data_IF_546024062295
#
_entry.id   IF_546024062295
#
_cell.length_a   1.000
_cell.length_b   1.000
_cell.length_c   1.000
_cell.angle_alpha   90.00
_cell.angle_beta   90.00
_cell.angle_gamma   90.00
#
_symmetry.space_group_name_H-M   'P 1'
#
loop_
_entity.id
_entity.type
_entity.pdbx_description
1 polymer ?
#
# COMPACT_ATOMS: atom_id res chain seq x y z
N UNK A 1 27.54 27.68 -9.27
CA UNK A 1 26.94 26.50 -8.51
C UNK A 1 25.26 26.14 -9.54
N UNK A 2 26.11 25.65 -10.55
CA UNK A 2 25.00 24.58 -11.43
C UNK A 2 23.81 24.35 -11.13
N UNK A 3 22.54 24.89 -11.08
CA UNK A 3 21.09 24.57 -10.70
C UNK A 3 20.81 23.65 -11.53
N UNK A 4 20.99 22.25 -11.66
CA UNK A 4 20.72 21.20 -12.18
C UNK A 4 18.69 21.33 -11.97
N UNK A 5 17.88 22.15 -13.34
CA UNK A 5 16.68 22.05 -13.21
C UNK A 5 16.46 20.88 -13.85
N UNK A 6 15.96 19.71 -12.84
CA UNK A 6 15.43 18.16 -13.60
C UNK A 6 14.37 18.83 -14.48
N UNK A 7 14.70 18.30 -15.79
CA UNK A 7 13.29 18.43 -16.97
C UNK A 7 12.16 17.91 -15.84
N UNK A 8 10.78 18.69 -15.87
CA UNK A 8 10.05 18.07 -15.88
C UNK A 8 9.26 17.46 -16.75
N UNK A 9 9.49 15.74 -16.52
CA UNK A 9 9.22 15.40 -17.61
C UNK A 9 7.45 15.36 -17.64
N UNK A 10 6.32 15.66 -18.04
CA UNK A 10 5.08 15.60 -17.49
C UNK A 10 4.51 14.92 -18.63
N UNK A 11 4.88 13.95 -20.12
CA UNK A 11 4.49 13.29 -20.83
C UNK A 11 5.56 12.55 -21.22
N UNK A 12 5.47 11.29 -20.96
CA UNK A 12 6.53 10.03 -21.36
C UNK A 12 5.87 8.98 -22.18
N UNK A 13 6.55 8.20 -23.33
CA UNK A 13 5.93 7.76 -24.48
C UNK A 13 6.86 6.41 -24.14
N UNK A 14 6.20 4.88 -23.90
CA UNK A 14 6.90 4.14 -23.69
C UNK A 14 7.42 3.45 -25.69
N UNK A 15 8.48 3.32 -25.59
CA UNK A 15 8.26 2.68 -27.18
C UNK A 15 8.96 1.16 -27.38
N UNK A 16 9.65 0.97 -26.02
CA UNK A 16 10.04 -0.52 -25.50
C UNK A 16 9.29 -1.73 -25.81
N UNK A 17 9.59 -2.50 -27.13
CA UNK A 17 8.72 -3.32 -27.74
C UNK A 17 7.96 -4.21 -26.23
N UNK A 18 9.28 -5.09 -25.27
CA UNK A 18 9.37 -5.51 -24.02
C UNK A 18 8.32 -5.20 -23.19
N UNK A 19 8.17 -3.53 -22.88
CA UNK A 19 7.43 -2.93 -22.17
C UNK A 19 5.89 -2.81 -22.54
N UNK A 20 5.94 -2.47 -23.80
CA UNK A 20 4.29 -2.70 -24.90
C UNK A 20 3.78 -3.63 -24.59
N UNK A 21 4.76 -5.00 -24.73
CA UNK A 21 3.68 -6.03 -24.61
C UNK A 21 2.50 -6.13 -23.34
N UNK A 22 3.57 -5.84 -22.30
CA UNK A 22 3.15 -5.98 -20.83
C UNK A 22 1.90 -5.23 -20.75
N UNK A 23 2.09 -3.54 -21.04
CA UNK A 23 0.84 -2.49 -20.87
C UNK A 23 -0.23 -3.29 -22.00
N UNK A 24 0.04 -3.50 -23.16
CA UNK A 24 -1.18 -4.19 -23.15
C UNK A 24 -1.39 -5.53 -22.64
N UNK A 25 -0.77 -6.59 -22.38
CA UNK A 25 -1.88 -7.58 -21.56
C UNK A 25 -2.25 -7.08 -20.30
N UNK A 26 -1.54 -5.38 -19.57
CA UNK A 26 -2.29 -5.32 -18.30
C UNK A 26 -3.79 -4.44 -18.88
N UNK A 27 -3.94 -3.96 -19.95
CA UNK A 27 -5.26 -3.71 -20.26
C UNK A 27 -6.34 -4.83 -20.92
N UNK A 28 -5.53 -5.83 -21.65
CA UNK A 28 -6.60 -6.64 -22.49
C UNK A 28 -6.96 -7.56 -21.56
N UNK A 29 -6.00 -8.22 -21.13
CA UNK A 29 -6.41 -9.49 -19.90
C UNK A 29 -6.47 -9.36 -18.51
N UNK A 30 -5.21 -8.71 -18.10
CA UNK A 30 -5.72 -8.11 -16.55
C UNK A 30 -6.68 -7.31 -15.58
N UNK A 31 -7.05 -6.45 -16.62
CA UNK A 31 -7.92 -5.39 -15.80
C UNK A 31 -9.28 -6.47 -15.69
N UNK A 32 -9.75 -6.77 -17.18
CA UNK A 32 -10.80 -7.48 -17.10
C UNK A 32 -10.74 -8.61 -16.66
N UNK A 33 -9.90 -9.58 -16.25
CA UNK A 33 -10.63 -10.44 -15.24
C UNK A 33 -10.40 -10.45 -14.08
N UNK A 34 -9.11 -9.48 -13.53
CA UNK A 34 -9.78 -9.14 -12.02
C UNK A 34 -10.67 -8.07 -12.07
N UNK A 35 -11.18 -7.64 -12.73
CA UNK A 35 -12.76 -6.92 -12.44
C UNK A 35 -13.78 -8.13 -12.50
N UNK A 36 -13.51 -8.82 -13.16
CA UNK A 36 -14.81 -10.22 -12.77
C UNK A 36 -14.45 -11.05 -11.78
N UNK A 37 -13.31 -11.45 -11.54
CA UNK A 37 -12.46 -11.82 -10.33
C UNK A 37 -13.57 -11.17 -8.82
N UNK A 38 -13.16 -9.78 -8.74
CA UNK A 38 -14.01 -8.93 -7.55
C UNK A 38 -15.18 -8.36 -7.68
N UNK A 39 -15.84 -9.34 -8.69
CA UNK A 39 -17.35 -8.97 -9.34
C UNK A 39 -17.69 -10.32 -8.62
N UNK A 40 -17.27 -11.82 -8.49
CA UNK A 40 -17.84 -12.63 -8.46
C UNK A 40 -18.01 -13.59 -9.27
N UNK A 41 -17.61 -13.06 -10.87
CA UNK A 41 -17.92 -13.56 -12.14
C UNK A 41 -17.03 -14.31 -12.55
N UNK A 42 -15.83 -14.83 -12.36
CA UNK A 42 -15.19 -15.28 -12.66
C UNK A 42 -14.61 -16.50 -12.07
N UNK A 43 -14.77 -17.83 -12.50
CA UNK A 43 -14.41 -19.06 -12.19
C UNK A 43 -13.00 -19.18 -11.78
N UNK A 44 -12.83 -19.05 -10.46
CA UNK A 44 -11.22 -18.80 -9.80
C UNK A 44 -11.11 -20.27 -9.30
N UNK A 45 -9.91 -21.17 -8.95
CA UNK A 45 -9.56 -22.27 -8.12
C UNK A 45 -7.74 -21.33 -7.44
N UNK A 46 -8.90 -21.36 -6.24
CA UNK A 46 -7.56 -20.28 -5.53
C UNK A 46 -6.43 -21.53 -5.13
N UNK A 47 -5.32 -21.32 -4.96
CA UNK A 47 -4.47 -22.23 -4.26
C UNK A 47 -4.47 -22.08 -2.93
N UNK A 48 -4.14 -22.77 -2.41
CA UNK A 48 -3.92 -22.72 -0.67
C UNK A 48 -2.54 -21.29 -0.53
N UNK A 49 -3.39 -20.44 0.40
CA UNK A 49 -2.79 -19.17 1.00
C UNK A 49 -1.18 -19.65 1.29
N UNK A 50 -0.26 -19.21 0.62
CA UNK A 50 1.32 -19.38 1.43
C UNK A 50 1.35 -18.75 2.69
N UNK A 51 0.53 -17.97 3.09
CA UNK A 51 0.55 -17.69 4.61
C UNK A 51 -0.66 -18.71 5.86
N UNK A 52 -1.07 -18.84 5.07
CA UNK A 52 -2.45 -20.02 5.55
C UNK A 52 -3.54 -19.45 6.17
N UNK A 53 -3.78 -18.15 5.25
CA UNK A 53 -4.98 -17.31 6.31
C UNK A 53 -6.16 -17.62 5.27
N UNK A 54 -6.36 -18.41 5.03
CA UNK A 54 -7.68 -18.89 4.27
C UNK A 54 -7.72 -19.59 3.12
N UNK A 55 -9.48 -20.19 2.46
CA UNK A 55 -9.66 -20.78 1.11
C UNK A 55 -11.07 -20.15 0.88
N UNK A 56 -11.16 -18.60 0.56
CA UNK A 56 -12.05 -17.97 0.36
C UNK A 56 -12.39 -18.38 -1.20
N UNK A 57 -13.47 -18.74 -1.76
CA UNK A 57 -13.75 -19.23 -2.72
C UNK A 57 -14.31 -18.08 -4.06
N UNK A 58 -15.10 -16.76 -3.14
CA UNK A 58 -15.29 -15.65 -4.00
C UNK A 58 -14.15 -14.21 -3.58
N UNK A 59 -14.10 -13.26 -4.28
CA UNK A 59 -13.52 -11.77 -3.52
C UNK A 59 -14.69 -11.23 -3.01
N UNK A 60 -15.85 -11.03 -3.60
CA UNK A 60 -16.98 -10.34 -2.55
C UNK A 60 -16.44 -8.63 -2.78
N UNK A 61 -15.48 -8.25 -3.23
CA UNK A 61 -14.64 -7.10 -2.87
C UNK A 61 -15.57 -5.97 -3.59
N UNK A 62 -16.10 -5.85 -4.60
CA UNK A 62 -17.36 -4.71 -4.83
C UNK A 62 -18.65 -5.09 -3.73
N UNK A 63 -18.73 -6.51 -4.01
CA UNK A 63 -20.16 -6.63 -2.77
C UNK A 63 -20.17 -5.79 -1.59
N UNK A 64 -19.01 -5.80 -1.28
CA UNK A 64 -18.78 -5.07 0.16
C UNK A 64 -18.73 -3.56 0.19
N UNK A 65 -18.47 -3.28 -0.96
CA UNK A 65 -18.52 -1.33 -1.11
C UNK A 65 -20.45 -1.34 -1.19
N UNK A 66 -21.04 -2.44 -2.00
CA UNK A 66 -22.29 -2.48 -2.23
C UNK A 66 -23.03 -2.23 -1.00
N UNK A 67 -22.61 -3.23 -0.42
CA UNK A 67 -23.56 -3.19 1.39
C UNK A 67 -23.03 -1.94 1.85
N UNK A 68 -21.86 -1.60 1.85
CA UNK A 68 -21.55 -0.23 2.33
C UNK A 68 -22.38 1.49 2.22
N UNK A 69 -22.47 1.04 0.56
CA UNK A 69 -23.67 2.12 0.28
C UNK A 69 -24.84 2.05 0.50
N UNK A 70 -25.30 0.76 1.04
CA UNK A 70 -26.99 0.64 1.31
C UNK A 70 -27.09 0.08 -0.16
N UNK A 71 -26.76 -0.24 -1.03
CA UNK A 71 -27.14 -0.87 -2.21
C UNK A 71 -27.30 -2.17 -2.19
N UNK A 72 -27.31 -2.87 -1.67
CA UNK A 72 -27.15 -4.45 -1.38
C UNK A 72 -26.84 -4.76 0.50
N UNK A 73 -27.89 -5.65 0.75
CA UNK A 73 -28.29 -6.57 2.42
C UNK A 73 -26.79 -7.40 2.31
N UNK A 74 -26.13 -7.52 3.58
CA UNK A 74 -24.72 -8.52 3.90
C UNK A 74 -24.22 -8.28 5.21
N UNK A 75 -23.40 -9.26 5.19
CA UNK A 75 -22.37 -9.08 5.72
C UNK A 75 -20.78 -8.86 5.28
N UNK A 76 -19.73 -8.37 5.77
CA UNK A 76 -18.18 -8.08 4.91
C UNK A 76 -18.00 -9.41 4.83
N UNK A 77 -17.57 -9.37 3.67
CA UNK A 77 -16.49 -11.13 3.11
C UNK A 77 -15.33 -10.94 2.71
N UNK A 78 -14.26 -11.44 2.92
CA UNK A 78 -13.11 -11.89 2.88
C UNK A 78 -11.64 -10.86 4.08
N UNK A 79 -10.49 -10.45 3.39
CA UNK A 79 -10.14 -9.62 4.56
C UNK A 79 -10.17 -8.49 5.31
N UNK A 80 -9.91 -8.09 6.59
CA UNK A 80 -10.38 -6.53 6.64
C UNK A 80 -10.24 -5.63 5.46
N UNK A 81 -8.76 -5.92 4.57
CA UNK A 81 -8.48 -5.13 3.94
C UNK A 81 -8.56 -5.47 2.57
N UNK A 82 -10.08 -6.29 2.42
CA UNK A 82 -10.63 -6.60 1.00
C UNK A 82 -10.49 -5.57 -0.11
N UNK A 83 -11.18 -4.09 0.25
CA UNK A 83 -11.50 -2.81 -0.50
C UNK A 83 -10.18 -2.75 -1.05
N UNK A 84 -8.72 -2.52 -0.03
CA UNK A 84 -7.91 -2.14 -0.87
C UNK A 84 -7.62 -3.09 -2.78
N UNK A 85 -7.85 -4.71 -2.75
CA UNK A 85 -7.81 -4.82 -4.17
C UNK A 85 -8.24 -4.09 -5.56
N UNK A 86 -10.01 -3.43 -4.74
CA UNK A 86 -10.44 -2.72 -5.72
C UNK A 86 -10.01 -0.98 -6.22
N UNK A 87 -9.19 -0.86 -4.88
CA UNK A 87 -8.24 0.22 -4.61
C UNK A 87 -7.14 0.44 -5.88
N UNK A 88 -6.69 -0.78 -5.89
CA UNK A 88 -5.14 -0.98 -6.77
C UNK A 88 -5.67 -1.27 -8.36
N UNK A 89 -6.57 -2.10 -8.20
CA UNK A 89 -7.14 -2.21 -9.70
C UNK A 89 -7.86 -0.96 -10.12
N UNK A 90 -8.37 0.08 -9.32
CA UNK A 90 -8.54 1.46 -9.61
C UNK A 90 -7.39 2.00 -10.42
N UNK A 91 -6.39 2.57 -9.50
CA UNK A 91 -4.99 2.98 -9.52
C UNK A 91 -4.24 2.17 -10.99
N UNK A 92 -4.40 1.17 -10.73
CA UNK A 92 -3.62 0.26 -12.24
C UNK A 92 -4.68 0.69 -13.78
N UNK A 93 -5.76 0.84 -13.24
CA UNK A 93 -6.81 1.52 -14.46
C UNK A 93 -6.56 3.19 -15.00
N UNK A 94 -6.75 3.80 -13.48
CA UNK A 94 -6.06 5.03 -13.86
C UNK A 94 -4.81 5.20 -14.50
N UNK A 95 -3.78 4.57 -14.05
CA UNK A 95 -2.23 4.69 -15.14
C UNK A 95 -2.78 4.36 -16.55
N UNK A 96 -3.89 3.19 -16.98
CA UNK A 96 -4.17 2.74 -18.24
C UNK A 96 -4.44 3.40 -19.61
N UNK A 97 -5.12 4.60 -19.31
CA UNK A 97 -5.71 5.83 -19.65
C UNK A 97 -4.57 6.55 -20.03
N UNK A 98 -3.47 7.11 -19.98
CA UNK A 98 -2.38 7.62 -20.33
C UNK A 98 -1.83 7.20 -21.33
N UNK A 99 -1.97 5.97 -21.71
CA UNK A 99 -1.08 4.73 -22.94
C UNK A 99 -2.07 4.59 -23.55
N UNK A 100 -3.46 4.25 -23.06
CA UNK A 100 -4.34 3.33 -23.86
C UNK A 100 -6.11 3.93 -23.45
N UNK A 101 -6.34 5.18 -24.00
CA UNK A 101 -7.71 5.55 -23.74
C UNK A 101 -8.71 4.64 -24.00
N UNK A 102 -9.56 4.38 -23.15
CA UNK A 102 -10.97 3.32 -23.20
C UNK A 102 -11.95 3.49 -22.84
N UNK A 103 -12.96 4.17 -23.37
CA UNK A 103 -13.94 5.10 -22.72
C UNK A 103 -14.95 3.74 -21.88
N UNK A 104 -14.54 2.26 -22.06
CA UNK A 104 -15.76 1.44 -21.51
C UNK A 104 -15.04 1.21 -20.38
N UNK A 105 -13.62 0.95 -20.16
CA UNK A 105 -13.10 0.89 -18.96
C UNK A 105 -13.90 2.45 -18.34
N UNK A 106 -13.44 3.49 -18.41
CA UNK A 106 -13.35 4.78 -18.20
C UNK A 106 -15.34 5.13 -17.55
N UNK A 107 -15.76 4.39 -18.44
CA UNK A 107 -17.32 4.26 -17.97
C UNK A 107 -17.56 2.85 -16.30
N UNK A 108 -16.57 2.30 -16.42
CA UNK A 108 -16.61 0.99 -15.39
C UNK A 108 -16.04 1.74 -14.23
N UNK A 109 -14.78 2.53 -14.06
CA UNK A 109 -14.05 3.07 -13.78
C UNK A 109 -14.87 4.44 -12.69
N UNK A 110 -15.39 5.04 -13.87
CA UNK A 110 -16.29 6.28 -13.11
C UNK A 110 -17.87 5.76 -12.16
N UNK A 111 -18.40 4.85 -13.02
CA UNK A 111 -19.31 4.06 -11.94
C UNK A 111 -18.92 3.53 -10.89
N UNK A 112 -17.79 3.00 -10.41
CA UNK A 112 -17.02 2.25 -9.29
C UNK A 112 -16.62 3.85 -8.53
N UNK A 113 -15.88 5.05 -8.60
CA UNK A 113 -15.78 6.10 -7.96
C UNK A 113 -17.20 6.44 -7.42
N UNK A 114 -18.20 6.59 -8.40
CA UNK A 114 -19.68 6.73 -7.39
C UNK A 114 -20.38 5.83 -6.71
N UNK A 115 -19.70 4.43 -6.62
CA UNK A 115 -19.82 3.54 -5.69
C UNK A 115 -19.27 3.71 -4.05
N UNK A 116 -18.13 4.18 -4.30
CA UNK A 116 -16.95 4.52 -3.27
C UNK A 116 -17.68 5.62 -2.91
N UNK A 117 -17.81 6.79 -3.21
CA UNK A 117 -18.66 7.97 -2.84
C UNK A 117 -19.99 7.54 -1.83
N UNK A 118 -20.52 6.70 -2.63
CA UNK A 118 -21.65 6.37 -2.20
C UNK A 118 -21.34 5.77 -0.78
N UNK A 119 -20.57 4.88 -0.90
CA UNK A 119 -19.93 4.30 0.70
C UNK A 119 -19.39 4.95 1.86
N UNK A 120 -18.73 6.20 1.22
CA UNK A 120 -17.90 6.41 1.99
C UNK A 120 -19.14 7.44 3.06
N UNK A 121 -18.80 7.32 4.38
CA UNK A 121 -19.06 7.61 4.97
C UNK A 121 -19.39 9.46 5.44
N UNK A 122 -20.29 10.22 6.45
CA UNK A 122 -20.41 11.69 5.99
C UNK A 122 -18.98 12.20 6.74
N UNK A 123 -18.42 11.78 7.65
CA UNK A 123 -16.89 11.95 8.55
C UNK A 123 -15.77 11.84 7.35
N UNK A 124 -15.93 11.00 6.13
CA UNK A 124 -14.63 10.47 5.66
C UNK A 124 -14.75 9.34 5.62
N UNK A 125 -14.58 8.37 6.98
CA UNK A 125 -14.05 6.81 6.76
C UNK A 125 -14.83 5.93 5.82
N UNK A 126 -13.91 4.86 5.19
CA UNK A 126 -14.43 4.27 4.57
C UNK A 126 -13.35 3.08 5.04
N UNK A 127 -14.55 1.95 5.39
CA UNK A 127 -13.63 0.68 5.51
C UNK A 127 -14.77 -0.36 5.58
N UNK A 128 -14.85 -1.22 4.55
CA UNK A 128 -16.19 -1.78 4.27
C UNK A 128 -16.50 -3.03 5.60
N UNK A 129 -15.78 -3.62 5.74
CA UNK A 129 -15.60 -4.32 6.91
C UNK A 129 -15.80 -3.50 8.75
N UNK A 130 -15.69 -2.54 9.27
CA UNK A 130 -16.35 -1.49 9.96
C UNK A 130 -16.87 -0.95 10.03
N UNK A 131 -17.48 -0.66 8.65
CA UNK A 131 -18.78 0.19 8.34
C UNK A 131 -20.28 -1.42 8.30
N UNK A 132 -19.90 -2.48 8.38
CA UNK A 132 -21.07 -3.83 7.95
C UNK A 132 -20.92 -4.14 9.18
N UNK A 133 -19.44 -4.78 9.67
CA UNK A 133 -19.97 -5.93 10.62
C UNK A 133 -19.33 -5.50 11.88
N UNK A 134 -18.30 -4.01 12.41
CA UNK A 134 -17.93 -3.85 13.45
C UNK A 134 -18.03 -2.14 13.85
N UNK A 135 -19.13 -1.40 13.03
CA UNK A 135 -18.83 0.27 13.51
C UNK A 135 -18.28 0.23 14.86
N UNK A 136 -18.42 -0.25 15.98
CA UNK A 136 -17.74 -0.04 16.99
C UNK A 136 -16.81 -0.06 17.53
N UNK A 137 -15.70 -0.57 16.04
CA UNK A 137 -14.17 -1.14 16.74
C UNK A 137 -13.22 0.13 15.58
N UNK A 138 -13.90 1.00 14.79
CA UNK A 138 -13.18 1.57 14.31
C UNK A 138 -11.97 2.37 15.00
N UNK A 139 -10.81 2.31 14.42
CA UNK A 139 -9.58 2.64 14.93
C UNK A 139 -9.45 1.94 16.21
N UNK A 140 -9.90 0.93 16.57
CA UNK A 140 -9.31 -0.04 18.43
C UNK A 140 -8.32 -0.99 17.78
N UNK A 141 -8.19 -1.31 16.52
CA UNK A 141 -7.07 -2.94 16.36
C UNK A 141 -6.17 -2.22 15.31
N UNK A 142 -5.29 -0.86 15.01
CA UNK A 142 -4.21 -0.95 13.94
C UNK A 142 -3.60 -1.75 13.95
N UNK A 143 -2.65 -2.48 14.75
CA UNK A 143 -1.99 -3.58 14.66
C UNK A 143 -2.37 -4.66 13.66
N UNK A 144 -3.50 -4.97 13.53
CA UNK A 144 -4.31 -6.26 12.03
C UNK A 144 -5.55 -5.06 11.31
N UNK A 145 -5.97 -4.43 11.82
CA UNK A 145 -7.09 -3.60 10.57
C UNK A 145 -7.02 -3.13 9.64
N UNK A 146 -5.96 -3.29 9.11
CA UNK A 146 -5.12 -2.20 7.58
C UNK A 146 -6.34 -1.33 7.40
N UNK A 147 -6.81 -0.54 8.43
CA UNK A 147 -7.65 0.90 8.13
C UNK A 147 -7.57 1.86 7.10
N UNK A 148 -6.05 2.22 7.53
CA UNK A 148 -5.18 3.51 7.26
C UNK A 148 -4.69 2.89 5.82
N UNK A 149 -3.96 1.01 6.25
CA UNK A 149 -3.58 0.90 4.76
C UNK A 149 -4.31 0.58 3.26
N UNK A 150 -5.92 0.39 4.08
CA UNK A 150 -7.20 0.25 3.17
C UNK A 150 -7.20 1.68 2.42
N UNK A 151 -7.34 2.82 3.05
CA UNK A 151 -7.58 4.46 2.82
C UNK A 151 -6.66 4.87 2.26
N UNK A 152 -5.40 4.43 2.51
CA UNK A 152 -4.08 4.82 1.64
C UNK A 152 -4.19 4.52 0.64
N UNK A 153 -4.35 3.04 -0.02
CA UNK A 153 -4.63 2.56 -0.99
C UNK A 153 -5.93 3.42 -2.20
N UNK A 154 -7.23 3.63 -1.13
CA UNK A 154 -7.30 4.70 -2.01
C UNK A 154 -7.18 6.14 -2.27
N UNK A 155 -6.08 6.65 -1.33
CA UNK A 155 -5.52 7.85 -1.83
C UNK A 155 -4.83 7.61 -2.61
N UNK A 156 -3.72 6.68 -3.05
CA UNK A 156 -3.14 6.58 -4.37
C UNK A 156 -4.19 6.51 -5.40
N UNK A 157 -5.36 5.64 -5.38
CA UNK A 157 -5.98 5.76 -6.27
C UNK A 157 -6.58 6.43 -7.16
N UNK A 158 -7.20 7.64 -5.86
CA UNK A 158 -7.74 8.63 -6.15
C UNK A 158 -6.92 9.92 -6.92
N UNK A 159 -5.71 9.92 -6.46
CA UNK A 159 -4.90 10.98 -7.24
C UNK A 159 -4.06 10.71 -8.06
N UNK A 160 -3.82 9.54 -8.41
CA UNK A 160 -3.61 8.43 -9.99
C UNK A 160 -4.59 8.77 -11.14
N UNK A 161 -5.99 8.77 -10.45
CA UNK A 161 -7.12 8.59 -11.27
C UNK A 161 -7.51 10.40 -11.83
N UNK A 162 -7.61 11.11 -10.64
CA UNK A 162 -7.43 12.77 -10.87
C UNK A 162 -6.18 13.32 -12.13
N UNK A 163 -5.36 12.68 -11.77
CA UNK A 163 -4.09 12.77 -12.29
C UNK A 163 -4.26 12.45 -14.19
N UNK A 164 -4.82 11.16 -14.64
CA UNK A 164 -4.99 10.72 -15.64
C UNK A 164 -6.23 11.47 -16.64
N UNK A 165 -6.92 11.69 -15.55
CA UNK A 165 -8.71 11.86 -16.29
C UNK A 165 -8.96 13.11 -15.93
N UNK A 166 -8.41 13.43 -14.94
CA UNK A 166 -8.92 15.13 -14.44
C UNK A 166 -10.28 14.74 -13.14
N UNK A 167 -10.76 14.19 -13.17
CA UNK A 167 -11.95 13.41 -12.33
C UNK A 167 -11.38 13.65 -10.49
N UNK A 168 -12.39 15.17 -10.65
CA UNK A 168 -11.82 16.13 -9.23
C UNK A 168 -13.00 14.76 -8.19
N UNK A 169 -14.01 14.10 -8.49
CA UNK A 169 -14.83 13.28 -7.58
C UNK A 169 -13.41 12.32 -6.45
N UNK A 170 -12.93 11.52 -7.27
CA UNK A 170 -11.91 10.78 -7.14
C UNK A 170 -10.78 11.28 -5.71
N UNK A 171 -10.66 12.76 -6.48
CA UNK A 171 -9.62 13.34 -5.43
C UNK A 171 -10.42 13.42 -4.41
N UNK A 172 -11.56 14.29 -4.24
CA UNK A 172 -12.30 14.54 -2.89
C UNK A 172 -12.51 13.60 -2.13
N UNK A 173 -13.22 12.59 -2.87
CA UNK A 173 -13.27 11.18 -1.40
C UNK A 173 -11.95 11.22 -0.97
N UNK A 174 -10.45 10.95 -1.68
CA UNK A 174 -9.37 10.64 -0.95
C UNK A 174 -9.04 11.96 0.06
N UNK A 175 -8.92 12.97 -0.17
CA UNK A 175 -8.89 14.28 0.74
C UNK A 175 -10.19 13.85 1.52
N UNK A 176 -10.96 13.47 1.61
CA UNK A 176 -12.23 13.42 2.79
C UNK A 176 -11.77 11.94 3.89
N UNK A 177 -11.21 11.29 3.24
CA UNK A 177 -10.24 10.53 4.22
C UNK A 177 -9.34 10.66 4.96
N UNK A 178 -8.25 11.23 4.01
CA UNK A 178 -6.88 11.84 4.67
C UNK A 178 -7.29 13.12 5.86
N UNK A 179 -8.33 13.66 5.87
CA UNK A 179 -9.01 14.62 7.05
C UNK A 179 -10.11 13.89 7.77
N UNK A 180 -10.39 12.75 7.30
CA UNK A 180 -10.64 11.59 8.27
C UNK A 180 -9.79 11.32 9.30
N UNK A 181 -8.61 11.01 8.87
CA UNK A 181 -7.41 10.39 9.23
C UNK A 181 -6.79 11.61 10.55
N UNK A 182 -6.54 12.69 9.84
CA UNK A 182 -6.19 13.82 10.14
C UNK A 182 -6.89 14.33 11.94
N UNK A 183 -8.18 13.94 12.02
CA UNK A 183 -9.09 13.95 12.69
C UNK A 183 -8.38 13.12 14.13
N UNK A 184 -8.64 12.10 13.65
CA UNK A 184 -8.20 10.54 14.92
C UNK A 184 -6.91 10.78 15.02
N UNK A 185 -5.86 10.80 14.33
CA UNK A 185 -4.65 10.70 14.88
C UNK A 185 -4.06 12.09 14.75
N UNK A 186 -2.93 11.94 15.97
CA UNK A 186 -2.12 12.80 16.50
C UNK A 186 -1.98 12.87 17.91
N UNK A 187 -0.90 13.61 18.26
CA UNK A 187 -0.61 14.30 19.60
C UNK A 187 -1.08 14.63 20.49
N UNK A 188 -2.16 15.55 19.64
CA UNK A 188 -3.08 16.07 20.40
C UNK A 188 -4.32 15.45 21.51
N UNK A 189 -4.63 16.34 22.42
CA UNK A 189 -5.73 15.81 23.32
C UNK A 189 -7.12 14.93 22.41
N UNK A 190 -7.21 13.77 23.01
CA UNK A 190 -8.75 13.08 22.34
C UNK A 190 -8.23 12.42 21.14
N UNK A 191 -6.89 12.89 20.71
CA UNK A 191 -6.25 11.82 19.12
C UNK A 191 -5.67 10.64 19.64
N UNK A 192 -5.72 9.79 18.89
CA UNK A 192 -5.05 8.13 18.65
C UNK A 192 -3.33 8.80 18.46
N UNK A 193 -2.38 8.50 19.25
CA UNK A 193 -1.02 8.34 19.45
C UNK A 193 -0.24 7.47 18.72
N UNK A 194 -0.72 6.64 17.38
CA UNK A 194 -1.37 5.46 17.12
C UNK A 194 -0.73 5.55 15.24
N UNK A 195 -0.70 4.00 14.78
CA UNK A 195 -0.02 4.34 13.22
C UNK A 195 -0.71 3.13 13.14
N UNK A 196 -0.86 2.76 11.44
CA UNK A 196 -1.30 1.31 11.49
C UNK A 196 -0.07 -0.07 11.71
N UNK A 197 -0.72 -1.02 11.24
CA UNK A 197 0.35 -2.35 11.54
C UNK A 197 1.21 -2.34 9.74
N UNK A 198 0.49 -2.08 9.21
CA UNK A 198 0.80 -2.28 7.38
C UNK A 198 1.18 -0.70 7.40
N UNK A 199 2.58 -0.05 7.39
CA UNK A 199 2.87 1.07 6.40
C UNK A 199 2.30 0.88 5.16
N UNK A 200 1.79 2.37 4.43
CA UNK A 200 0.92 2.28 3.41
C UNK A 200 0.59 4.14 2.98
N UNK A 201 -0.44 4.44 4.41
CA UNK A 201 -0.86 5.60 4.44
C UNK A 201 0.49 6.85 3.97
N UNK A 202 1.24 6.51 4.77
CA UNK A 202 2.65 7.52 4.50
C UNK A 202 2.79 8.02 3.36
N UNK A 203 2.84 7.06 2.23
CA UNK A 203 3.47 7.43 1.35
C UNK A 203 2.23 8.16 0.23
N UNK A 204 1.12 7.46 0.81
CA UNK A 204 0.16 8.03 0.30
C UNK A 204 -0.66 9.45 0.87
N UNK A 205 -0.25 9.73 1.53
CA UNK A 205 -0.49 11.24 1.99
C UNK A 205 0.13 12.04 1.34
N UNK A 206 1.77 11.28 1.22
CA UNK A 206 2.63 12.12 0.53
C UNK A 206 2.52 12.53 -1.06
N UNK A 207 1.70 11.59 -1.69
CA UNK A 207 1.30 11.87 -2.88
C UNK A 207 -0.08 12.96 -3.21
N UNK A 208 -1.10 12.88 -2.04
CA UNK A 208 -2.15 13.36 -1.71
C UNK A 208 -1.36 15.00 -1.41
N UNK A 209 -0.48 15.03 -0.57
CA UNK A 209 -0.03 16.70 -0.64
C UNK A 209 0.78 17.18 -2.01
N UNK A 210 1.63 16.21 -2.79
CA UNK A 210 2.10 16.29 -4.02
C UNK A 210 1.31 17.32 -5.87
N UNK A 211 -0.21 16.24 -5.17
CA UNK A 211 -1.47 16.86 -6.00
C UNK A 211 -2.46 17.87 -5.62
N UNK A 212 -2.59 18.19 -4.23
CA UNK A 212 -3.33 19.09 -3.50
C UNK A 212 -2.21 20.36 -2.94
N UNK A 213 -1.55 20.30 -2.86
CA UNK A 213 -0.67 21.24 -1.93
C UNK A 213 -0.94 21.53 -0.54
N UNK A 214 -2.17 20.65 -0.31
CA UNK A 214 -2.23 20.87 1.35
C UNK A 214 -1.23 20.20 2.22
N UNK A 215 -0.44 20.90 3.15
CA UNK A 215 0.31 21.08 3.93
C UNK A 215 0.43 20.04 4.96
N UNK A 216 -0.70 19.70 5.45
CA UNK A 216 -1.43 19.28 6.90
C UNK A 216 -1.52 17.27 6.22
N UNK A 217 -1.76 17.27 5.19
CA UNK A 217 -1.39 15.58 4.48
C UNK A 217 -0.08 15.17 4.72
N UNK A 218 0.58 16.32 4.39
CA UNK A 218 2.51 15.96 4.61
C UNK A 218 2.94 15.73 6.17
N UNK A 219 2.30 16.76 6.74
CA UNK A 219 2.31 16.51 8.46
C UNK A 219 2.01 15.90 8.71
N UNK A 220 0.63 15.04 8.41
CA UNK A 220 0.13 13.64 9.05
C UNK A 220 1.42 12.38 8.53
N UNK A 221 1.78 12.64 7.08
CA UNK A 221 2.64 11.27 7.08
C UNK A 221 3.99 11.49 7.73
N UNK A 222 4.64 12.53 7.71
CA UNK A 222 5.66 12.80 8.77
C UNK A 222 5.37 12.41 10.12
N UNK A 223 4.24 12.42 11.00
CA UNK A 223 3.55 12.33 12.18
C UNK A 223 3.66 10.81 12.05
N UNK A 224 2.88 9.70 11.40
CA UNK A 224 3.17 8.35 11.40
C UNK A 224 4.80 7.72 10.86
N UNK A 225 5.28 8.38 10.26
CA UNK A 225 6.54 8.17 10.40
C UNK A 225 7.55 8.17 11.65
N UNK A 226 7.09 9.42 12.05
CA UNK A 226 8.00 9.43 13.73
C UNK A 226 7.34 8.89 14.58
N UNK A 227 5.78 8.33 14.54
CA UNK A 227 5.41 7.99 16.03
C UNK A 227 5.83 6.79 16.14
N UNK A 228 5.88 5.84 14.80
CA UNK A 228 6.13 4.28 14.47
C UNK A 228 7.36 3.58 15.74
N UNK A 229 7.12 3.41 16.32
CA UNK A 229 8.06 2.36 17.51
C UNK A 229 8.35 3.27 18.60
N UNK A 230 7.75 4.75 18.97
CA UNK A 230 8.16 5.42 19.97
C UNK A 230 7.28 4.82 21.49
N UNK A 231 6.30 4.15 21.08
CA UNK A 231 5.78 3.03 22.37
C UNK A 231 5.84 2.38 21.92
N UNK A 232 6.78 1.02 22.06
CA UNK A 232 6.48 -0.44 21.81
C UNK A 232 5.54 -1.30 22.06
N UNK A 233 4.97 -0.87 23.30
CA UNK A 233 3.64 -1.49 23.60
C UNK A 233 2.20 -0.97 23.17
N UNK A 234 2.39 0.06 22.52
CA UNK A 234 0.84 0.33 21.23
C UNK A 234 -0.21 -0.35 21.27
N UNK A 235 0.61 -1.43 20.28
CA UNK A 235 -0.64 -2.35 19.86
C UNK A 235 -0.88 -3.42 20.91
N UNK A 236 0.19 -3.85 22.13
CA UNK A 236 -0.42 -4.31 22.58
C UNK A 236 -1.54 -3.99 24.03
N UNK A 237 -1.41 -2.17 24.10
CA UNK A 237 -2.13 -1.61 24.82
C UNK A 237 -3.82 -1.27 24.04
N UNK A 238 -3.34 -0.92 23.15
CA UNK A 238 -4.70 -1.70 21.78
C UNK A 238 -5.82 -2.61 21.91
N UNK A 239 -4.97 -3.92 21.68
CA UNK A 239 -5.79 -5.40 22.36
C UNK A 239 -5.95 -5.26 23.30
N UNK A 240 -5.81 -4.47 24.25
CA UNK A 240 -6.35 -5.40 25.55
C UNK A 240 -7.33 -4.24 25.88
N UNK A 241 -7.30 -2.89 25.13
CA UNK A 241 -8.14 -2.17 25.54
C UNK A 241 -9.65 -2.38 24.48
N UNK A 242 -9.19 -2.92 23.34
CA UNK A 242 -10.50 -3.34 22.36
C UNK A 242 -11.22 -5.12 22.88
N UNK A 243 -10.19 -5.56 23.49
CA UNK A 243 -10.68 -6.84 24.11
C UNK A 243 -9.54 -7.95 24.25
N UNK A 244 -8.88 -8.17 24.88
CA UNK A 244 -7.28 -9.32 24.89
C UNK A 244 -7.99 -10.85 24.72
N UNK A 245 -9.12 -11.12 23.74
CA UNK A 245 -9.11 -12.62 22.94
C UNK A 245 -8.90 -12.61 21.62
N UNK A 246 -8.31 -14.06 21.06
CA UNK A 246 -7.65 -14.12 20.14
C UNK A 246 -9.41 -14.19 19.25
N UNK A 247 -10.19 -14.71 19.80
CA UNK A 247 -11.62 -14.33 19.10
C UNK A 247 -11.68 -12.86 19.03
N UNK A 248 -11.08 -11.83 19.37
CA UNK A 248 -11.32 -10.42 18.81
C UNK A 248 -9.91 -10.09 17.84
N UNK A 249 -9.36 -10.81 17.34
CA UNK A 249 -8.65 -11.06 16.65
C UNK A 249 -8.66 -10.60 15.24
N UNK A 250 -8.67 -9.70 14.00
CA UNK A 250 -9.13 -9.26 12.67
C UNK A 250 -8.54 -10.59 11.72
N UNK A 251 -7.26 -10.59 11.94
CA UNK A 251 -6.67 -11.69 11.34
C UNK A 251 -6.02 -12.99 12.04
N UNK A 252 -6.39 -14.10 11.85
CA UNK A 252 -5.63 -15.34 12.49
C UNK A 252 -4.27 -15.25 13.00
N UNK A 253 -3.34 -15.36 14.30
CA UNK A 253 -2.10 -15.69 14.21
C UNK A 253 -1.03 -14.28 14.20
N UNK A 254 -2.11 -13.63 13.57
CA UNK A 254 -1.53 -11.82 13.59
C UNK A 254 -0.78 -10.90 15.03
N UNK A 255 -1.47 -11.69 16.23
CA UNK A 255 -1.31 -11.06 17.15
C UNK A 255 0.22 -11.35 17.91
N UNK A 256 0.49 -12.45 17.21
CA UNK A 256 1.87 -13.33 17.65
C UNK A 256 2.65 -13.20 17.05
N UNK A 257 3.21 -12.35 15.64
CA UNK A 257 4.02 -11.55 15.32
C UNK A 257 4.93 -10.56 15.92
N UNK A 258 6.35 -10.31 15.89
CA UNK A 258 7.03 -9.34 16.90
C UNK A 258 6.68 -8.72 15.91
N UNK A 259 7.19 -7.31 17.32
CA UNK A 259 7.63 -5.97 16.52
C UNK A 259 8.11 -5.30 15.70
N UNK A 260 9.07 -6.41 15.30
CA UNK A 260 9.67 -6.42 14.13
C UNK A 260 8.96 -6.57 12.80
N UNK A 261 7.88 -7.84 12.77
CA UNK A 261 7.42 -7.35 11.68
C UNK A 261 6.63 -6.40 11.57
N UNK A 262 6.48 -5.71 12.40
CA UNK A 262 5.33 -4.35 12.22
C UNK A 262 6.40 -2.72 11.54
N UNK A 263 7.57 -3.36 12.25
CA UNK A 263 8.48 -2.33 11.99
C UNK A 263 8.73 -1.27 13.16
N UNK A 264 7.86 -1.60 14.64
CA UNK A 264 7.42 -1.14 15.67
C UNK A 264 8.26 -1.26 17.02
N UNK A 265 9.21 -2.28 16.63
CA UNK A 265 10.16 -2.84 17.86
C UNK A 265 10.89 -1.08 18.31
N UNK A 266 11.12 -0.17 17.38
CA UNK A 266 12.15 0.84 18.08
C UNK A 266 11.79 1.92 16.86
N UNK A 267 11.96 3.45 17.20
CA UNK A 267 11.58 4.36 16.09
C UNK A 267 12.48 4.36 15.07
N UNK A 268 11.62 4.51 14.23
CA UNK A 268 12.20 4.47 12.17
C UNK A 268 13.79 5.31 12.51
N UNK A 269 14.75 6.27 13.40
CA UNK A 269 15.52 6.35 13.25
C UNK A 269 16.85 5.67 13.39
N UNK A 270 16.08 4.87 14.69
CA UNK A 270 17.06 4.21 15.26
C UNK A 270 17.38 2.49 14.81
N UNK A 271 16.18 2.13 13.67
CA UNK A 271 16.51 0.98 12.83
C UNK A 271 17.83 0.86 12.05
N UNK A 272 18.48 0.22 12.45
CA UNK A 272 19.73 -0.22 11.35
C UNK A 272 19.72 -1.24 10.37
N UNK A 273 18.76 -2.28 10.54
CA UNK A 273 18.77 -3.31 9.07
C UNK A 273 16.97 -3.35 9.07
N UNK A 274 16.84 -3.47 8.02
CA UNK A 274 15.54 -3.94 7.59
C UNK A 274 14.89 -5.15 8.37
N UNK A 275 14.13 -5.76 9.25
CA UNK A 275 13.84 -6.43 9.83
C UNK A 275 12.20 -6.40 9.49
N UNK A 276 11.50 -7.46 9.18
CA UNK A 276 10.10 -7.89 9.66
C UNK A 276 9.33 -8.00 7.59
N UNK A 277 8.05 -7.86 7.46
CA UNK A 277 7.44 -8.30 6.91
C UNK A 277 8.26 -7.33 5.60
N UNK A 278 8.64 -8.10 4.30
CA UNK A 278 9.03 -7.53 3.41
C UNK A 278 8.71 -5.98 2.57
N UNK A 279 6.78 -5.80 2.55
CA UNK A 279 5.86 -5.04 1.85
C UNK A 279 6.08 -4.26 2.73
N UNK A 280 5.96 -4.18 3.75
CA UNK A 280 5.97 -2.89 5.02
C UNK A 280 7.47 -2.43 4.93
N UNK A 281 8.17 -3.38 5.11
CA UNK A 281 9.55 -2.62 5.18
C UNK A 281 9.58 -1.41 3.88
N UNK A 282 9.46 -2.21 2.43
CA UNK A 282 9.18 -1.26 1.51
C UNK A 282 8.04 -0.20 0.99
N UNK A 283 7.44 -0.32 1.33
CA UNK A 283 6.57 0.86 1.83
C UNK A 283 6.42 2.18 2.90
N UNK A 284 7.62 2.10 3.74
CA UNK A 284 7.69 2.47 4.77
C UNK A 284 8.77 3.21 4.20
N UNK A 285 9.98 2.76 3.45
CA UNK A 285 11.23 3.30 2.80
C UNK A 285 10.82 3.94 1.50
N UNK A 286 9.53 3.65 1.05
CA UNK A 286 9.29 4.29 -0.20
C UNK A 286 8.71 5.95 0.25
N UNK A 287 8.25 6.11 1.53
CA UNK A 287 7.55 7.70 1.89
C UNK A 287 9.01 8.25 1.45
N UNK A 288 8.85 9.50 0.55
CA UNK A 288 9.60 10.37 0.37
C UNK A 288 9.15 11.66 0.01
N UNK A 289 9.31 12.60 0.65
CA UNK A 289 8.80 14.19 0.42
C UNK A 289 10.43 15.13 0.09
N UNK A 290 10.74 15.24 -1.17
CA UNK A 290 12.01 16.08 -1.20
C UNK A 290 11.68 17.19 0.15
N UNK A 291 11.38 17.64 0.57
CA UNK A 291 11.28 18.35 1.45
C UNK A 291 11.94 18.17 2.74
N UNK A 292 11.72 16.61 3.23
CA UNK A 292 12.67 15.73 3.96
C UNK A 292 13.82 15.96 4.15
N UNK A 293 14.62 16.19 2.77
CA UNK A 293 15.71 15.89 2.52
C UNK A 293 16.94 16.73 3.36
N UNK A 294 16.27 17.43 4.31
CA UNK A 294 17.51 17.37 5.62
C UNK A 294 17.25 17.27 7.02
N UNK A 295 16.03 16.32 6.75
CA UNK A 295 15.90 15.62 8.31
C UNK A 295 16.82 14.24 8.31
N UNK A 296 17.12 14.05 9.77
CA UNK A 296 18.03 12.56 10.71
C UNK A 296 16.70 11.20 10.10
N UNK A 297 16.10 11.65 9.36
CA UNK A 297 14.95 10.49 8.84
C UNK A 297 15.80 9.74 7.81
N UNK A 298 16.59 10.43 7.46
CA UNK A 298 17.40 10.27 5.55
C UNK A 298 18.49 9.04 6.32
N UNK A 299 19.59 9.38 7.08
CA UNK A 299 20.31 8.44 7.74
C UNK A 299 20.21 6.85 7.86
N UNK A 300 18.65 7.08 8.16
CA UNK A 300 18.17 6.50 8.93
C UNK A 300 17.49 5.11 7.41
N UNK A 301 16.84 5.88 7.02
CA UNK A 301 16.54 5.62 5.50
C UNK A 301 17.63 5.24 4.85
N UNK A 302 18.53 5.62 4.17
CA UNK A 302 20.15 5.63 3.64
C UNK A 302 20.57 4.15 4.22
N UNK A 303 20.65 4.25 5.33
CA UNK A 303 21.64 2.59 6.68
C UNK A 303 20.51 1.84 6.40
N UNK A 304 19.19 1.78 6.46
CA UNK A 304 18.66 0.78 5.65
C UNK A 304 18.76 0.14 4.15
N UNK A 305 18.24 1.01 3.11
CA UNK A 305 18.66 0.82 2.11
C UNK A 305 20.15 -0.04 1.24
N UNK A 306 21.14 0.33 2.19
CA UNK A 306 22.18 -0.25 1.75
C UNK A 306 22.31 -1.90 2.20
N UNK A 307 21.68 -2.40 3.45
CA UNK A 307 21.41 -4.23 3.71
C UNK A 307 20.40 -4.58 2.49
N UNK A 308 19.42 -3.99 2.08
CA UNK A 308 18.54 -4.55 1.29
C UNK A 308 19.07 -4.64 -0.32
N UNK A 309 19.88 -4.10 -0.67
CA UNK A 309 20.64 -4.31 -1.74
C UNK A 309 22.02 -5.10 -1.53
N UNK A 310 22.36 -4.95 -0.46
CA UNK A 310 24.11 -5.58 -0.04
C UNK A 310 23.52 -6.72 0.74
N UNK A 311 22.73 -7.40 1.03
CA UNK A 311 22.78 -8.30 1.78
C UNK A 311 21.47 -9.23 1.52
N UNK A 312 20.38 -8.50 1.53
CA UNK A 312 18.91 -9.18 1.14
C UNK A 312 18.53 -9.62 0.04
N UNK A 313 18.77 -9.05 -1.19
CA UNK A 313 18.50 -9.20 -2.97
C UNK A 313 19.69 -10.13 -3.02
N UNK A 314 18.44 -11.62 -3.32
CA UNK A 314 18.63 -12.81 -4.30
C UNK A 314 18.75 -12.06 -5.69
N UNK A 315 20.20 -12.58 -6.05
CA UNK A 315 20.14 -12.55 -7.80
C UNK A 315 19.36 -13.30 -8.18
N UNK A 316 18.35 -13.51 -9.10
CA UNK A 316 17.40 -14.42 -9.52
C UNK A 316 16.41 -14.85 -8.57
N UNK A 317 15.35 -14.80 -8.70
CA UNK A 317 13.93 -16.09 -8.54
C UNK A 317 13.00 -15.39 -7.12
N UNK A 318 13.03 -14.42 -6.87
CA UNK A 318 11.52 -14.13 -6.27
C UNK A 318 10.94 -14.56 -4.99
N UNK A 319 12.09 -15.17 -4.61
CA UNK A 319 11.68 -15.79 -2.77
C UNK A 319 12.25 -15.18 -1.85
N UNK A 320 11.97 -14.29 -0.87
CA UNK A 320 12.20 -13.47 0.03
C UNK A 320 12.06 -14.77 0.96
N UNK A 321 13.42 -15.27 0.92
CA UNK A 321 13.26 -16.75 2.35
C UNK A 321 13.27 -15.50 4.05
N UNK A 322 12.78 -15.77 5.23
CA UNK A 322 12.78 -15.57 6.00
C UNK A 322 14.36 -15.45 6.42
N UNK A 323 15.01 -14.79 6.73
CA UNK A 323 16.60 -14.34 7.06
C UNK A 323 17.07 -15.78 7.80
N UNK A 324 17.80 -16.64 6.64
CA UNK A 324 18.74 -18.24 6.96
C UNK A 324 19.99 -17.99 7.07
N UNK A 325 20.09 -17.55 8.38
CA UNK A 325 21.49 -18.04 8.64
C UNK A 325 22.19 -19.10 7.42
N UNK A 326 23.72 -18.86 7.12
CA UNK A 326 24.25 -19.66 6.06
C UNK A 326 24.40 -21.06 6.36
N UNK A 327 24.19 -22.52 6.01
CA UNK A 327 24.51 -23.31 5.88
C UNK A 327 24.60 -23.94 4.24
N UNK A 328 25.11 -24.39 3.40
CA UNK A 328 25.76 -24.70 2.30
C UNK A 328 24.90 -25.91 1.33
N UNK A 329 24.75 -25.45 0.18
CA UNK A 329 24.02 -26.30 -0.90
C UNK A 329 24.06 -27.68 -0.99
N UNK A 330 22.96 -28.18 -1.09
CA UNK A 330 23.12 -29.50 -2.15
C UNK A 330 22.38 -29.14 -3.09
N UNK A 331 22.34 -29.60 -4.60
CA UNK A 331 21.82 -29.51 -5.79
C UNK A 331 20.55 -30.70 -6.31
N UNK A 332 19.50 -29.97 -6.26
CA UNK A 332 18.48 -30.12 -7.27
C UNK A 332 17.92 -29.52 -8.29
N UNK A 333 17.58 -30.36 -9.72
CA UNK A 333 17.61 -29.64 -11.07
C UNK A 333 16.23 -28.84 -11.07
N UNK A 334 15.87 -27.94 -11.65
CA UNK A 334 14.75 -26.97 -12.20
C UNK A 334 13.52 -28.26 -12.81
N UNK A 335 12.54 -27.60 -12.58
CA UNK A 335 11.08 -27.93 -13.24
C UNK A 335 10.21 -26.10 -12.91
N UNK A 336 9.66 -26.25 -14.66
CA UNK A 336 9.17 -24.97 -15.18
C UNK A 336 7.66 -24.97 -14.95
N UNK A 337 7.37 -23.79 -14.06
CA UNK A 337 6.50 -22.95 -13.68
C UNK A 337 6.03 -22.15 -12.06
N UNK A 338 6.60 -21.04 -12.79
CA UNK A 338 6.41 -19.57 -11.87
C UNK A 338 6.43 -18.56 -12.35
N UNK A 339 5.54 -17.99 -13.23
CA UNK A 339 5.63 -16.36 -14.37
C UNK A 339 4.46 -15.83 -13.12
N UNK A 340 4.73 -14.52 -12.92
CA UNK A 340 3.97 -13.47 -12.75
C UNK A 340 4.04 -13.44 -11.08
N UNK A 341 4.88 -12.17 -10.84
CA UNK A 341 4.96 -11.28 -10.08
C UNK A 341 6.10 -10.17 -10.67
N UNK A 342 6.08 -9.25 -11.50
CA UNK A 342 7.20 -8.60 -12.35
C UNK A 342 6.62 -7.26 -12.26
N UNK A 343 6.38 -6.23 -11.89
CA UNK A 343 6.38 -4.85 -11.90
C UNK A 343 6.06 -3.92 -10.62
N UNK A 344 6.73 -3.31 -9.90
CA UNK A 344 6.53 -2.49 -9.70
C UNK A 344 7.49 -1.33 -10.11
N UNK A 345 7.57 -0.33 -10.97
CA UNK A 345 8.69 0.34 -11.45
C UNK A 345 8.59 1.43 -10.58
N UNK A 346 9.53 1.33 -9.40
CA UNK A 346 10.14 2.63 -8.75
C UNK A 346 11.43 2.78 -8.60
N UNK A 347 12.46 1.82 -9.36
CA UNK A 347 13.57 2.23 -9.28
C UNK A 347 14.25 2.29 -10.13
N UNK A 348 13.81 3.68 -11.44
CA UNK A 348 14.30 4.19 -12.04
C UNK A 348 14.91 5.81 -11.66
N UNK A 349 14.46 6.57 -11.13
CA UNK A 349 14.44 7.43 -10.50
C UNK A 349 15.96 8.04 -9.53
N UNK A 350 15.88 7.00 -8.50
CA UNK A 350 16.78 7.33 -7.91
C UNK A 350 18.29 6.89 -8.41
N UNK A 351 18.59 5.97 -9.21
CA UNK A 351 19.89 6.00 -10.12
C UNK A 351 20.65 7.38 -10.49
N UNK A 352 19.88 8.43 -10.90
CA UNK A 352 20.66 8.83 -11.84
C UNK A 352 20.90 10.24 -10.96
N UNK A 353 20.86 10.83 -9.76
CA UNK A 353 20.03 12.06 -8.87
C UNK A 353 22.04 11.54 -7.74
N UNK A 354 22.33 10.44 -8.20
CA UNK A 354 23.48 9.90 -7.18
C UNK A 354 24.42 9.24 -7.81
N UNK A 355 25.18 10.87 -8.53
CA UNK A 355 26.49 10.38 -9.10
C UNK A 355 27.39 9.58 -8.38
N UNK A 356 27.61 8.18 -8.86
CA UNK A 356 28.89 6.84 -8.15
C UNK A 356 29.70 7.26 -9.41
N UNK A 357 30.45 8.39 -9.26
CA UNK A 357 31.77 7.82 -10.15
C UNK A 357 32.78 7.88 -9.10
N UNK A 358 32.63 6.58 -8.46
CA UNK A 358 34.08 6.27 -7.94
C UNK A 358 33.75 4.40 -7.60
N UNK A 359 33.90 3.52 -8.60
CA UNK A 359 34.43 2.21 -8.22
C UNK A 359 34.23 1.48 -9.58
N UNK A 360 35.42 1.59 -10.69
CA UNK A 360 35.37 1.40 -11.84
C UNK A 360 37.91 1.06 -11.27
N UNK A 361 37.47 0.10 -10.74
CA UNK A 361 39.02 -0.15 -10.10
C UNK A 361 39.44 -1.45 -9.93
N UNK A 362 39.79 -2.09 -11.56
CA UNK A 362 40.89 -3.17 -11.99
C UNK A 362 40.37 -4.48 -11.45
N UNK A 363 40.56 -5.21 -12.31
CA UNK A 363 40.77 -6.58 -12.50
C UNK A 363 39.68 -7.50 -12.01
#
# INVERSE_FOLDING_TARGET
MQVYTTPKLNKVKVTSDFWKRYRELVVKEVLPYQWKVMNDEADISISEDPQNNGQDKNSHAIANLKIAAGQMKGHHYGFPFQDADVYKWLEAAAYSFGYHPNPDLKKITDNLIDLIADAQDDDGYLSTYFQIDAPERKFKRLQQSHELYTMGHYIEAGVAYHHETGNQKALDIAKRMADCIDRHFGLEEGKIPGYDGHPEIELALSRLYEETGEKRYLDLAHYFLNQRGQDPAFFEKQIKADGDSPDRDLIPGMRDFTREYYLAAEPIKDQKVPHGHAVRVVYQLSTCAPEWLTLPAIPAIRISWLPVIGSGMTLSNGRCTSLVTLVKPRLAKPSPMTMIYRTIPITARLVRQWGCHSLLGRC
#
